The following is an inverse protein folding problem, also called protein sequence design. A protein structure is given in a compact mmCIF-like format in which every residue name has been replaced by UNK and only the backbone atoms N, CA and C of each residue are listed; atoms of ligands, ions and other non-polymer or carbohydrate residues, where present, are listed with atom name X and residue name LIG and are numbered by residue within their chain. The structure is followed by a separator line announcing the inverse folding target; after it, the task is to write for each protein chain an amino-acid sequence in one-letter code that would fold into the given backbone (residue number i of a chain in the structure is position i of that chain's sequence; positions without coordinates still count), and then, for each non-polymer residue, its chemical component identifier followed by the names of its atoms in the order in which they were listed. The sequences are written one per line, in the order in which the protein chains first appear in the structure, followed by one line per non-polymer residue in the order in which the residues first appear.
data_IF_477835514687
#
_entry.id   IF_477835514687
#
_cell.length_a   1.000
_cell.length_b   1.000
_cell.length_c   1.000
_cell.angle_alpha   90.00
_cell.angle_beta   90.00
_cell.angle_gamma   90.00
#
_symmetry.space_group_name_H-M   'P 1'
#
loop_
_entity.id
_entity.type
_entity.pdbx_description
1 polymer ?
#
# COMPACT_ATOMS: atom_id res chain seq x y z
N UNK A 1 43.20 47.02 -19.94
CA UNK A 1 42.48 45.28 -19.02
C UNK A 1 41.87 45.16 -20.23
N UNK A 2 41.76 43.66 -20.46
CA UNK A 2 41.09 43.13 -21.74
C UNK A 2 39.68 42.61 -20.95
N UNK A 3 38.37 42.66 -21.02
CA UNK A 3 37.00 41.71 -20.60
C UNK A 3 37.04 40.57 -21.87
N UNK A 4 36.52 39.64 -20.97
CA UNK A 4 36.26 38.88 -21.78
C UNK A 4 34.52 38.34 -21.84
N UNK A 5 34.64 37.83 -23.04
CA UNK A 5 32.39 37.03 -23.15
C UNK A 5 32.19 36.46 -21.77
N UNK A 6 33.06 36.11 -20.86
CA UNK A 6 32.26 34.77 -20.46
C UNK A 6 32.14 35.79 -19.17
N UNK A 7 32.85 36.81 -18.98
CA UNK A 7 33.15 37.74 -17.69
C UNK A 7 32.33 38.96 -17.85
N UNK A 8 32.35 39.28 -16.71
CA UNK A 8 31.94 41.05 -16.24
C UNK A 8 32.69 41.50 -15.33
N UNK A 9 33.08 42.71 -15.48
CA UNK A 9 34.19 43.20 -14.97
C UNK A 9 33.04 44.44 -13.46
N UNK A 10 33.95 44.51 -12.77
CA UNK A 10 33.71 46.09 -11.64
C UNK A 10 34.75 46.90 -11.05
N UNK A 11 34.56 47.75 -11.97
CA UNK A 11 36.28 48.64 -11.15
C UNK A 11 35.68 49.06 -9.84
N UNK A 12 36.69 49.19 -8.82
CA UNK A 12 37.18 49.20 -7.61
C UNK A 12 37.82 50.40 -7.30
N UNK A 13 37.62 51.73 -6.75
CA UNK A 13 38.39 52.58 -6.19
C UNK A 13 38.73 52.61 -4.37
N UNK A 14 39.60 52.58 -4.63
CA UNK A 14 39.71 52.57 -2.76
C UNK A 14 39.06 50.92 -1.84
N UNK A 15 38.54 50.15 -2.76
CA UNK A 15 37.39 49.33 -2.23
C UNK A 15 36.17 49.75 -2.17
N UNK A 16 35.89 50.70 -3.43
CA UNK A 16 34.37 51.23 -3.34
C UNK A 16 34.35 50.71 -5.09
N UNK A 17 32.56 50.29 -5.11
CA UNK A 17 32.66 50.39 -6.67
C UNK A 17 32.56 52.05 -7.44
N UNK A 18 33.23 51.70 -8.57
CA UNK A 18 33.02 53.34 -9.18
C UNK A 18 32.47 53.04 -10.81
N UNK A 19 31.42 53.56 -10.95
CA UNK A 19 30.83 53.46 -12.58
C UNK A 19 29.82 52.13 -12.71
N UNK A 20 29.18 52.46 -13.68
CA UNK A 20 28.72 51.23 -14.19
C UNK A 20 29.51 49.97 -14.42
N UNK A 21 28.71 48.41 -14.31
CA UNK A 21 29.49 47.83 -14.72
C UNK A 21 29.71 47.50 -15.91
N UNK A 22 30.72 46.65 -16.36
CA UNK A 22 31.40 46.32 -17.59
C UNK A 22 31.07 45.00 -17.90
N UNK A 23 29.66 44.88 -18.80
CA UNK A 23 29.11 43.72 -19.44
C UNK A 23 29.96 43.33 -20.62
N UNK A 24 30.13 44.81 -21.41
CA UNK A 24 30.80 44.72 -23.12
C UNK A 24 32.09 43.77 -22.87
N UNK A 25 32.54 42.86 -23.46
CA UNK A 25 33.32 42.30 -23.97
C UNK A 25 34.73 43.43 -25.02
N UNK A 26 35.62 43.36 -24.56
CA UNK A 26 36.09 44.44 -25.59
C UNK A 26 37.69 45.00 -24.43
N UNK A 27 38.53 45.67 -25.24
CA UNK A 27 39.61 46.62 -24.53
C UNK A 27 38.96 47.49 -23.79
N UNK A 28 39.55 47.47 -22.65
CA UNK A 28 38.86 48.79 -21.27
C UNK A 28 39.91 49.46 -20.43
N UNK A 29 40.13 50.77 -20.52
CA UNK A 29 40.80 51.55 -19.97
C UNK A 29 40.09 52.01 -18.61
N UNK A 30 41.57 51.79 -17.36
CA UNK A 30 41.76 51.71 -16.19
C UNK A 30 42.55 52.94 -15.86
N UNK A 31 42.12 53.72 -14.15
CA UNK A 31 43.38 54.40 -14.12
C UNK A 31 44.39 53.67 -13.31
N UNK A 32 45.77 53.38 -13.56
CA UNK A 32 46.72 52.86 -13.02
C UNK A 32 46.45 53.08 -11.56
N UNK A 33 46.87 52.36 -10.51
CA UNK A 33 47.34 52.29 -9.18
C UNK A 33 46.38 52.69 -8.03
N UNK A 34 45.37 53.49 -8.92
CA UNK A 34 44.20 53.73 -7.61
C UNK A 34 42.60 52.98 -8.10
N UNK A 35 42.55 52.34 -9.06
CA UNK A 35 41.67 51.13 -9.68
C UNK A 35 41.60 49.69 -9.72
N UNK A 36 41.14 48.87 -9.16
CA UNK A 36 41.31 47.82 -9.20
C UNK A 36 39.76 47.01 -10.23
N UNK A 37 40.32 46.07 -10.70
CA UNK A 37 39.11 46.00 -11.68
C UNK A 37 38.44 44.37 -10.96
N UNK A 38 37.86 43.85 -10.74
CA UNK A 38 37.48 42.54 -10.50
C UNK A 38 36.46 41.78 -11.05
N UNK A 39 37.31 40.49 -11.91
CA UNK A 39 36.09 39.70 -12.25
C UNK A 39 34.76 38.99 -11.94
N UNK A 40 33.80 39.21 -12.29
CA UNK A 40 32.57 38.42 -11.99
C UNK A 40 32.25 37.67 -12.89
N UNK A 41 32.04 36.51 -13.41
CA UNK A 41 31.74 35.17 -13.89
C UNK A 41 30.14 35.52 -14.46
N UNK A 42 29.72 35.28 -15.52
CA UNK A 42 28.75 35.73 -16.34
C UNK A 42 27.70 34.87 -16.42
N UNK A 43 28.55 33.56 -16.75
CA UNK A 43 28.32 32.06 -17.51
C UNK A 43 27.03 31.82 -16.18
N UNK A 44 26.25 30.69 -16.22
CA UNK A 44 25.51 29.87 -15.59
C UNK A 44 26.20 29.08 -14.84
N UNK A 45 26.55 29.20 -13.84
CA UNK A 45 27.06 29.07 -12.42
C UNK A 45 26.10 27.51 -11.76
N UNK A 46 26.99 26.78 -11.35
CA UNK A 46 26.02 25.38 -10.66
C UNK A 46 26.14 25.72 -9.06
N UNK A 47 25.28 25.54 -8.20
CA UNK A 47 25.17 24.92 -6.66
C UNK A 47 24.79 23.57 -6.32
N UNK A 48 25.62 23.15 -5.86
CA UNK A 48 25.50 21.54 -5.49
C UNK A 48 25.44 21.79 -4.15
N UNK A 49 24.20 21.21 -3.62
CA UNK A 49 23.82 21.23 -1.98
C UNK A 49 24.52 20.14 -1.25
N UNK A 50 24.83 20.63 0.10
CA UNK A 50 24.84 19.13 1.01
C UNK A 50 24.24 18.32 1.38
N UNK A 51 23.90 16.86 1.20
CA UNK A 51 22.64 16.11 2.10
C UNK A 51 22.35 16.86 3.07
N UNK A 52 21.08 16.83 2.95
CA UNK A 52 20.75 17.95 4.56
C UNK A 52 19.56 16.67 5.20
N UNK A 53 19.47 16.30 6.10
CA UNK A 53 18.41 16.05 7.37
C UNK A 53 17.04 16.55 7.45
N UNK A 54 15.69 15.94 7.04
CA UNK A 54 15.00 17.36 7.30
C UNK A 54 13.59 15.96 7.80
N UNK A 55 12.42 16.89 8.34
CA UNK A 55 11.15 15.90 8.75
C UNK A 55 10.35 16.39 7.65
N UNK A 56 9.65 15.06 6.96
CA UNK A 56 8.03 15.88 6.35
C UNK A 56 7.03 15.74 7.01
N UNK A 57 6.02 16.29 6.19
CA UNK A 57 4.51 16.13 7.02
C UNK A 57 4.42 15.13 7.56
N UNK A 58 4.72 13.63 7.24
CA UNK A 58 4.07 12.27 7.77
C UNK A 58 5.39 12.15 9.04
N UNK A 59 6.24 12.83 9.14
CA UNK A 59 7.29 12.48 10.54
C UNK A 59 8.47 11.91 9.92
N UNK A 60 8.64 11.47 8.76
CA UNK A 60 9.86 10.57 8.72
C UNK A 60 10.99 12.19 8.26
N UNK A 61 12.26 11.23 8.71
CA UNK A 61 13.18 11.84 8.49
C UNK A 61 13.74 11.70 7.06
N UNK A 62 13.97 12.42 6.29
CA UNK A 62 14.60 12.30 4.92
C UNK A 62 15.42 12.86 4.63
N UNK A 63 16.68 12.60 3.97
CA UNK A 63 17.85 12.63 3.13
C UNK A 63 17.67 13.22 1.75
N UNK A 64 17.84 15.00 1.73
CA UNK A 64 17.51 15.39 0.42
C UNK A 64 18.47 16.32 0.20
N UNK A 65 18.95 15.91 -0.93
CA UNK A 65 20.40 16.19 -1.97
C UNK A 65 19.61 17.19 -3.17
N UNK A 66 20.35 18.51 -2.96
CA UNK A 66 19.68 19.42 -4.18
C UNK A 66 20.49 19.94 -4.80
N UNK A 67 19.96 20.37 -6.31
CA UNK A 67 21.09 21.03 -7.01
C UNK A 67 20.14 22.33 -7.77
N UNK A 68 21.02 22.96 -8.04
CA UNK A 68 20.40 24.54 -8.43
C UNK A 68 21.29 24.99 -9.50
N UNK A 69 21.06 25.62 -10.76
CA UNK A 69 21.47 26.55 -11.48
C UNK A 69 21.42 28.19 -11.54
N UNK A 70 22.25 28.93 -11.55
CA UNK A 70 22.10 30.47 -11.10
C UNK A 70 23.07 30.99 -12.14
N UNK A 71 22.90 32.32 -11.84
CA UNK A 71 23.74 33.41 -12.62
C UNK A 71 23.57 34.84 -12.19
N UNK A 72 24.52 35.42 -12.19
CA UNK A 72 24.83 37.14 -11.77
C UNK A 72 24.25 38.01 -12.37
N UNK A 73 23.35 38.32 -12.15
CA UNK A 73 22.82 39.61 -13.74
C UNK A 73 22.99 41.07 -13.12
N UNK A 74 22.69 41.55 -11.59
CA UNK A 74 23.17 42.31 -11.28
C UNK A 74 24.96 42.17 -10.49
N UNK A 75 25.89 42.36 -11.60
CA UNK A 75 27.54 42.49 -10.32
C UNK A 75 27.14 43.03 -9.45
N UNK A 76 27.00 44.51 -9.67
CA UNK A 76 26.84 45.63 -8.50
C UNK A 76 26.35 45.25 -7.34
N UNK A 77 25.06 44.69 -7.21
CA UNK A 77 24.47 44.30 -5.98
C UNK A 77 25.39 42.92 -5.65
N UNK A 78 25.78 42.21 -6.28
CA UNK A 78 26.46 41.06 -5.79
C UNK A 78 27.75 41.27 -5.29
N UNK A 79 28.74 42.30 -5.95
CA UNK A 79 29.52 42.75 -5.79
C UNK A 79 29.12 43.28 -3.90
N UNK A 80 28.66 44.39 -3.75
CA UNK A 80 28.37 45.15 -2.59
C UNK A 80 27.80 44.06 -1.69
N UNK A 81 27.09 42.59 -2.15
CA UNK A 81 26.72 41.99 -1.09
C UNK A 81 27.72 40.71 -0.31
N UNK A 82 27.77 40.47 -1.51
CA UNK A 82 28.71 38.78 -1.70
C UNK A 82 29.98 38.86 -1.67
N UNK A 83 30.63 40.05 -2.62
CA UNK A 83 31.90 40.36 -2.84
C UNK A 83 32.41 38.96 -3.46
N UNK A 84 32.20 37.79 -3.20
CA UNK A 84 32.94 37.25 -3.47
C UNK A 84 32.33 35.38 -4.29
N UNK A 85 32.13 34.36 -4.51
CA UNK A 85 31.71 33.34 -5.18
C UNK A 85 31.80 32.35 -4.08
N UNK A 86 32.34 32.30 -2.81
CA UNK A 86 32.31 31.66 -1.75
C UNK A 86 30.69 32.07 -0.48
N UNK A 87 31.24 33.75 -0.64
CA UNK A 87 30.02 34.19 0.00
C UNK A 87 28.58 33.97 -0.57
N UNK A 88 28.52 33.76 -1.93
CA UNK A 88 27.25 33.54 -2.57
C UNK A 88 27.12 32.09 -2.85
N UNK A 89 27.43 30.96 -2.55
CA UNK A 89 27.72 29.48 -2.18
C UNK A 89 26.63 29.84 -0.97
N UNK A 90 27.74 30.16 0.70
CA UNK A 90 27.25 30.07 1.53
C UNK A 90 25.80 30.68 1.74
N UNK A 91 25.59 31.92 1.00
CA UNK A 91 24.44 32.16 1.13
C UNK A 91 23.19 31.58 0.05
N UNK A 92 23.19 31.24 -0.90
CA UNK A 92 23.01 29.99 -1.50
C UNK A 92 21.98 28.92 -0.62
N UNK A 93 23.33 28.30 -0.09
CA UNK A 93 23.23 27.42 1.15
C UNK A 93 21.79 27.48 2.29
N UNK A 94 22.61 28.78 2.41
CA UNK A 94 21.26 28.90 3.68
C UNK A 94 19.62 29.49 3.16
N UNK A 95 19.56 30.28 1.99
CA UNK A 95 18.39 30.61 1.32
C UNK A 95 17.55 28.79 0.66
N UNK A 96 18.18 28.72 0.18
CA UNK A 96 17.65 27.23 -0.30
C UNK A 96 17.92 26.19 0.66
N UNK A 97 18.12 26.01 1.42
CA UNK A 97 17.94 24.93 2.37
C UNK A 97 17.14 25.48 3.30
N UNK A 98 17.20 26.79 3.62
CA UNK A 98 15.87 27.06 4.66
C UNK A 98 14.62 26.86 3.73
N UNK A 99 14.46 26.97 2.63
CA UNK A 99 13.30 26.85 1.92
C UNK A 99 12.75 25.56 1.44
N UNK A 100 13.67 24.69 1.31
CA UNK A 100 13.47 22.97 0.67
C UNK A 100 13.00 22.57 2.00
N UNK A 101 13.46 22.80 3.33
CA UNK A 101 13.18 22.62 4.76
C UNK A 101 11.31 23.02 5.11
N UNK A 102 11.30 24.19 4.30
CA UNK A 102 9.86 24.77 4.90
C UNK A 102 8.84 23.79 3.75
N UNK A 103 9.67 23.79 2.77
CA UNK A 103 8.63 23.21 1.94
C UNK A 103 8.35 21.54 1.53
N UNK A 104 9.59 20.77 2.28
CA UNK A 104 9.70 19.30 2.66
C UNK A 104 8.64 19.37 3.75
N UNK A 105 8.55 20.14 4.91
CA UNK A 105 8.02 19.85 6.24
C UNK A 105 6.60 20.04 5.85
N UNK A 106 6.08 20.64 4.65
CA UNK A 106 4.49 21.13 4.21
C UNK A 106 4.04 19.78 3.47
N UNK A 107 4.89 18.60 3.20
CA UNK A 107 4.74 17.90 1.73
C UNK A 107 4.77 16.69 2.82
N UNK A 108 4.22 15.46 2.11
CA UNK A 108 4.22 14.20 2.34
C UNK A 108 5.37 13.72 1.82
N UNK A 109 5.97 12.82 2.09
CA UNK A 109 7.04 11.64 1.49
C UNK A 109 6.82 11.60 0.05
N UNK A 110 5.71 11.02 -0.40
CA UNK A 110 4.72 10.29 -1.58
C UNK A 110 5.19 11.24 -2.59
N UNK A 111 4.69 13.28 -2.15
CA UNK A 111 4.72 13.92 -2.89
C UNK A 111 6.08 14.33 -3.51
N UNK A 112 7.03 14.37 -2.57
CA UNK A 112 8.18 14.61 -3.31
C UNK A 112 8.94 13.74 -4.08
N UNK A 113 8.41 12.72 -3.80
CA UNK A 113 9.06 11.20 -4.40
C UNK A 113 8.49 11.05 -6.22
N UNK A 114 7.30 11.09 -6.10
CA UNK A 114 6.17 11.04 -7.72
C UNK A 114 6.45 12.01 -8.21
N UNK A 115 6.20 11.88 -9.67
CA UNK A 115 5.79 13.25 -10.05
C UNK A 115 4.34 13.04 -11.10
N UNK A 116 4.15 12.27 -11.27
CA UNK A 116 2.62 12.41 -12.32
C UNK A 116 1.71 11.25 -10.83
N UNK A 117 0.75 12.35 -11.32
CA UNK A 117 -0.89 11.64 -10.59
C UNK A 117 -1.52 10.88 -10.98
N UNK A 118 -1.56 10.30 -12.32
CA UNK A 118 -2.34 9.37 -13.40
C UNK A 118 -1.38 8.28 -12.79
N UNK A 119 -0.72 7.57 -12.23
CA UNK A 119 -0.03 6.50 -12.31
C UNK A 119 -1.09 5.47 -11.71
N UNK A 120 -1.66 4.41 -12.92
CA UNK A 120 -2.61 3.22 -12.29
C UNK A 120 -1.41 2.22 -11.79
N UNK A 121 -1.40 1.59 -10.78
CA UNK A 121 -0.51 0.22 -10.64
C UNK A 121 -1.11 -0.82 -11.33
N UNK A 122 0.30 -1.39 -12.05
CA UNK A 122 -0.46 -2.73 -12.60
C UNK A 122 -0.98 -3.76 -11.74
N UNK A 123 -2.08 -3.97 -11.50
CA UNK A 123 -2.43 -4.92 -10.94
C UNK A 123 -3.20 -5.85 -11.43
N UNK A 124 -2.70 -7.23 -11.48
CA UNK A 124 -3.29 -8.31 -11.26
C UNK A 124 -4.70 -8.34 -11.30
N UNK A 125 -5.46 -8.74 -12.23
CA UNK A 125 -7.02 -9.03 -12.76
C UNK A 125 -7.60 -9.66 -11.22
N UNK A 126 -6.75 -10.58 -10.93
CA UNK A 126 -7.40 -11.69 -9.55
C UNK A 126 -7.35 -10.82 -8.45
N UNK A 127 -6.46 -10.13 -8.23
CA UNK A 127 -6.68 -9.19 -7.31
C UNK A 127 -7.62 -7.98 -6.48
N UNK A 128 -8.43 -7.98 -7.89
CA UNK A 128 -9.11 -6.73 -7.69
C UNK A 128 -10.88 -6.63 -7.41
N UNK A 129 -11.12 -8.24 -7.09
CA UNK A 129 -12.28 -8.39 -7.02
C UNK A 129 -12.23 -8.82 -5.13
N UNK A 130 -11.08 -9.12 -4.51
CA UNK A 130 -11.23 -9.07 -3.13
C UNK A 130 -10.78 -7.67 -2.75
N UNK A 131 -10.07 -6.93 -3.70
CA UNK A 131 -9.66 -5.32 -3.01
C UNK A 131 -10.74 -4.05 -3.19
N UNK A 132 -11.93 -4.73 -3.48
CA UNK A 132 -13.02 -3.05 -3.28
C UNK A 132 -13.35 -3.22 -1.96
N UNK A 133 -13.44 -4.00 -0.59
CA UNK A 133 -13.59 -3.60 0.37
C UNK A 133 -12.24 -2.92 1.49
N UNK A 134 -11.06 -3.68 0.93
CA UNK A 134 -9.79 -2.68 1.28
C UNK A 134 -9.33 -2.18 0.48
N UNK A 135 -8.80 -1.09 1.19
CA UNK A 135 -8.11 0.37 0.56
C UNK A 135 -6.48 -0.22 0.72
N UNK A 136 -6.13 -1.56 0.26
CA UNK A 136 -5.06 -2.28 0.49
C UNK A 136 -4.23 -2.45 -0.75
N UNK A 137 -3.37 -1.46 -0.94
CA UNK A 137 -2.22 -1.28 -2.57
C UNK A 137 -2.79 0.00 -3.48
N UNK A 138 -4.24 0.61 -2.66
CA UNK A 138 -4.21 2.03 -3.60
C UNK A 138 -3.19 2.79 -3.63
N UNK A 139 -3.03 3.38 -4.65
CA UNK A 139 -1.46 4.50 -4.62
C UNK A 139 -2.46 5.72 -3.63
N UNK A 140 -1.66 6.03 -2.90
CA UNK A 140 -1.84 7.38 -1.96
C UNK A 140 -1.95 8.38 -3.25
N UNK A 141 -3.41 9.42 -3.33
CA UNK A 141 -3.34 10.39 -4.21
C UNK A 141 -2.72 11.24 -4.06
N UNK A 142 -1.82 11.73 -4.97
CA UNK A 142 -0.49 13.01 -4.62
C UNK A 142 -1.33 14.29 -5.06
N UNK A 143 -1.35 15.46 -4.45
CA UNK A 143 -2.16 16.63 -4.57
C UNK A 143 -1.47 17.23 -5.46
N UNK A 144 0.11 17.37 -5.57
CA UNK A 144 1.08 18.33 -6.12
C UNK A 144 1.72 17.71 -6.88
N UNK A 145 2.67 16.39 -6.47
CA UNK A 145 3.86 16.21 -7.09
C UNK A 145 5.08 16.88 -7.17
N UNK A 146 6.10 15.74 -7.04
CA UNK A 146 7.44 16.67 -6.81
C UNK A 146 7.48 17.68 -7.95
N UNK A 147 7.26 17.54 -9.01
CA UNK A 147 7.66 18.90 -9.91
C UNK A 147 7.11 20.55 -9.37
N UNK A 148 5.67 20.36 -9.19
CA UNK A 148 5.25 21.29 -8.24
C UNK A 148 5.79 21.89 -6.73
N UNK A 149 6.45 20.78 -6.45
CA UNK A 149 7.27 21.31 -4.92
C UNK A 149 8.44 21.62 -5.37
N UNK A 150 9.06 21.39 -6.08
CA UNK A 150 10.21 22.16 -7.06
C UNK A 150 9.88 23.31 -7.45
N UNK A 151 8.63 23.83 -8.08
CA UNK A 151 8.24 24.93 -8.38
C UNK A 151 8.04 26.09 -6.87
N UNK A 152 7.51 25.86 -6.04
CA UNK A 152 7.20 26.20 -5.27
C UNK A 152 8.63 26.65 -4.39
N UNK A 153 9.44 25.87 -4.49
CA UNK A 153 10.72 25.94 -3.73
C UNK A 153 11.76 27.08 -4.29
N UNK A 154 11.35 26.84 -5.75
CA UNK A 154 11.96 27.94 -6.39
C UNK A 154 11.19 29.46 -6.55
N UNK A 155 10.08 29.50 -6.58
CA UNK A 155 9.38 30.87 -6.39
C UNK A 155 9.84 31.45 -5.21
N UNK A 156 9.48 30.68 -4.32
CA UNK A 156 10.04 31.24 -2.54
C UNK A 156 11.60 31.40 -2.27
N UNK A 157 12.48 30.95 -3.25
CA UNK A 157 14.15 31.64 -3.31
C UNK A 157 14.33 32.29 -4.11
N UNK A 158 13.72 31.82 -5.33
CA UNK A 158 14.04 33.28 -6.55
C UNK A 158 13.86 34.22 -5.53
N UNK A 159 12.94 35.11 -5.18
CA UNK A 159 12.58 36.21 -4.34
C UNK A 159 13.69 36.54 -3.79
N UNK A 160 13.80 36.07 -2.96
CA UNK A 160 15.14 36.07 -1.70
C UNK A 160 16.16 36.30 -2.35
N UNK A 161 16.82 35.77 -3.23
CA UNK A 161 17.83 35.39 -4.14
C UNK A 161 18.51 36.54 -4.67
N UNK A 162 16.83 37.11 -5.55
CA UNK A 162 17.46 38.43 -6.48
C UNK A 162 17.76 39.65 -5.73
N UNK A 163 17.17 39.84 -4.58
CA UNK A 163 18.18 40.87 -3.67
C UNK A 163 19.35 40.93 -3.68
N UNK A 164 20.40 39.64 -4.04
CA UNK A 164 21.71 39.62 -3.71
C UNK A 164 22.00 39.87 -5.15
N UNK A 165 21.49 40.23 -6.25
CA UNK A 165 22.02 40.07 -7.88
C UNK A 165 22.27 38.57 -8.55
N UNK A 166 21.72 38.07 -7.60
CA UNK A 166 21.44 36.56 -8.29
C UNK A 166 19.95 36.43 -9.12
N UNK A 167 19.94 35.82 -10.25
CA UNK A 167 18.96 34.94 -10.40
C UNK A 167 19.17 33.71 -10.68
N UNK A 168 18.10 32.88 -10.01
CA UNK A 168 18.45 31.50 -9.99
C UNK A 168 17.30 30.83 -11.19
N UNK A 169 17.83 29.74 -12.45
CA UNK A 169 17.39 29.46 -13.18
C UNK A 169 16.74 28.18 -12.64
N UNK A 170 16.80 27.59 -12.15
CA UNK A 170 16.24 26.15 -11.81
C UNK A 170 16.57 25.63 -10.66
N UNK A 171 15.93 24.93 -9.47
CA UNK A 171 16.07 24.00 -8.78
C UNK A 171 15.43 22.79 -9.00
N UNK A 172 16.43 21.52 -8.71
CA UNK A 172 16.05 20.10 -8.75
C UNK A 172 16.54 19.32 -7.45
N UNK A 173 15.50 18.51 -7.27
CA UNK A 173 16.01 17.33 -5.91
C UNK A 173 16.92 16.01 -7.01
N UNK A 174 18.15 16.07 -6.36
CA UNK A 174 19.30 15.26 -7.02
C UNK A 174 18.85 13.88 -6.07
N UNK A 175 18.80 13.92 -5.10
CA UNK A 175 18.57 12.71 -4.67
C UNK A 175 17.38 12.60 -3.12
N UNK A 176 16.87 11.78 -3.14
CA UNK A 176 15.49 11.82 -1.50
C UNK A 176 15.96 10.25 -1.33
N UNK A 177 16.68 10.30 0.00
CA UNK A 177 16.39 8.92 1.13
C UNK A 177 16.00 9.05 1.76
N UNK A 178 15.78 8.06 2.78
CA UNK A 178 15.77 8.17 4.05
C UNK A 178 17.10 7.92 5.01
N UNK A 179 17.27 8.76 6.23
CA UNK A 179 18.10 8.76 7.02
C UNK A 179 18.68 7.45 7.21
N UNK A 180 20.24 7.00 7.10
CA UNK A 180 20.70 5.77 7.85
C UNK A 180 20.37 5.70 8.99
N UNK A 181 20.15 6.22 10.13
CA UNK A 181 19.87 5.93 11.14
C UNK A 181 18.29 5.06 11.10
N UNK A 182 17.35 6.09 10.67
CA UNK A 182 15.81 5.62 10.27
C UNK A 182 15.78 4.45 9.04
N UNK A 183 16.26 4.14 8.33
CA UNK A 183 15.68 3.49 7.14
C UNK A 183 15.91 1.53 7.78
N UNK A 184 16.35 1.20 8.69
CA UNK A 184 16.82 0.09 9.14
C UNK A 184 15.02 0.08 9.88
N UNK A 185 14.55 0.63 10.85
CA UNK A 185 13.32 0.69 11.40
C UNK A 185 12.27 0.69 10.62
N UNK A 186 11.97 1.38 9.48
CA UNK A 186 11.70 1.98 8.40
C UNK A 186 11.47 0.51 7.54
N UNK A 187 12.56 -0.35 7.09
CA UNK A 187 12.17 -1.42 6.22
C UNK A 187 11.07 -2.29 7.57
N UNK A 188 12.21 -2.77 8.38
CA UNK A 188 11.30 -3.65 9.38
C UNK A 188 10.05 -2.93 10.01
N UNK A 189 9.42 -2.32 9.93
CA UNK A 189 8.15 -1.84 9.82
C UNK A 189 7.57 -2.20 9.17
N UNK A 190 7.86 -1.66 7.37
CA UNK A 190 7.39 -2.28 6.25
C UNK A 190 6.73 -3.33 6.13
N UNK A 191 8.00 -4.35 6.55
CA UNK A 191 8.26 -6.11 6.39
C UNK A 191 7.36 -6.26 6.78
N UNK A 192 6.84 -6.31 8.58
CA UNK A 192 5.57 -6.51 8.89
C UNK A 192 4.53 -6.21 8.92
N UNK A 193 4.00 -4.62 8.25
CA UNK A 193 3.19 -4.40 7.79
C UNK A 193 2.92 -5.40 6.42
N UNK A 194 3.72 -6.13 5.72
CA UNK A 194 3.54 -7.04 4.09
C UNK A 194 3.14 -7.93 5.25
N UNK A 195 3.99 -8.97 6.07
CA UNK A 195 4.08 -10.08 6.95
C UNK A 195 1.68 -9.91 7.51
N UNK A 196 1.76 -9.01 7.98
CA UNK A 196 0.35 -9.14 8.60
C UNK A 196 -0.83 -8.96 7.62
N UNK A 197 -0.38 -8.19 6.37
CA UNK A 197 -1.49 -8.43 5.01
C UNK A 197 -1.71 -9.72 4.88
N UNK A 198 -0.15 -10.31 4.54
CA UNK A 198 -0.30 -11.63 4.40
C UNK A 198 -1.07 -12.61 5.17
N UNK A 199 -0.68 -12.45 6.54
CA UNK A 199 -1.52 -13.66 7.42
C UNK A 199 -3.01 -13.47 7.65
N UNK A 200 -3.74 -11.96 6.83
CA UNK A 200 -4.71 -12.01 7.28
C UNK A 200 -5.25 -12.88 5.78
N UNK A 201 -4.28 -12.41 4.85
CA UNK A 201 -5.43 -12.90 3.48
C UNK A 201 -5.31 -14.71 3.89
N UNK A 202 -4.35 -14.84 4.66
CA UNK A 202 -4.22 -16.22 5.39
C UNK A 202 -5.43 -17.23 5.88
N UNK A 203 -5.69 -16.03 6.64
CA UNK A 203 -6.50 -16.64 7.63
C UNK A 203 -7.84 -16.26 7.01
N UNK A 204 -8.43 -14.78 6.37
CA UNK A 204 -9.44 -15.08 5.72
C UNK A 204 -9.68 -16.00 4.47
N UNK A 205 -8.69 -16.83 3.91
CA UNK A 205 -8.70 -18.06 2.93
C UNK A 205 -8.94 -19.19 3.76
N UNK A 206 -8.45 -19.34 4.69
CA UNK A 206 -8.36 -20.75 6.08
C UNK A 206 -10.18 -20.69 6.10
N UNK A 207 -10.26 -19.61 6.91
CA UNK A 207 -11.71 -19.43 7.25
C UNK A 207 -13.21 -19.45 6.17
N UNK A 208 -12.75 -19.42 4.94
CA UNK A 208 -13.28 -19.62 3.69
C UNK A 208 -13.35 -20.75 3.24
N UNK A 209 -12.60 -21.63 3.33
CA UNK A 209 -12.25 -22.93 3.07
C UNK A 209 -12.83 -23.76 4.14
N UNK A 210 -12.83 -23.20 5.57
CA UNK A 210 -13.45 -24.37 6.50
C UNK A 210 -14.98 -23.81 6.21
N UNK A 211 -15.90 -22.70 6.19
CA UNK A 211 -17.21 -22.18 5.71
C UNK A 211 -17.41 -23.02 4.42
N UNK A 212 -17.09 -23.42 3.52
CA UNK A 212 -17.04 -24.66 1.86
C UNK A 212 -17.15 -26.06 2.40
N UNK A 213 -16.09 -26.37 2.90
CA UNK A 213 -16.10 -27.61 3.81
C UNK A 213 -17.10 -27.82 4.98
N UNK A 214 -17.74 -26.61 5.40
CA UNK A 214 -18.71 -27.23 6.03
C UNK A 214 -20.34 -27.45 5.38
N UNK A 215 -20.55 -26.28 4.93
CA UNK A 215 -21.58 -26.43 4.21
C UNK A 215 -22.00 -27.39 3.20
N UNK A 216 -20.62 -28.21 2.46
CA UNK A 216 -20.51 -28.97 1.52
C UNK A 216 -21.36 -30.22 2.62
N UNK A 217 -20.49 -30.68 4.01
CA UNK A 217 -20.82 -31.57 4.94
C UNK A 217 -22.50 -31.88 5.18
N UNK A 218 -22.53 -30.62 5.75
CA UNK A 218 -24.54 -30.00 5.72
C UNK A 218 -25.02 -30.56 4.72
N UNK A 219 -25.03 -29.83 3.30
CA UNK A 219 -25.65 -30.32 2.21
C UNK A 219 -25.48 -32.15 1.70
N UNK A 220 -24.49 -32.53 1.86
CA UNK A 220 -24.25 -34.61 1.95
C UNK A 220 -25.33 -35.19 3.24
N UNK A 221 -25.11 -34.46 4.37
CA UNK A 221 -26.14 -35.08 5.43
C UNK A 221 -27.57 -34.61 5.03
N UNK A 222 -27.85 -33.70 4.37
CA UNK A 222 -29.41 -33.46 4.32
C UNK A 222 -29.65 -34.28 2.90
N UNK A 223 -28.98 -34.03 2.15
CA UNK A 223 -29.46 -35.16 0.69
C UNK A 223 -29.60 -36.85 1.37
N UNK A 224 -28.56 -37.03 1.84
CA UNK A 224 -28.64 -38.52 2.37
C UNK A 224 -29.95 -39.05 3.56
N UNK A 225 -30.11 -37.78 4.38
CA UNK A 225 -31.41 -37.99 5.33
C UNK A 225 -32.31 -37.70 4.39
N UNK A 226 -32.59 -37.28 3.68
CA UNK A 226 -33.82 -37.04 2.82
C UNK A 226 -33.85 -38.22 1.55
N UNK A 227 -33.04 -38.91 1.29
CA UNK A 227 -33.29 -40.05 0.44
C UNK A 227 -33.06 -41.11 1.19
N UNK A 228 -32.52 -41.42 2.54
CA UNK A 228 -33.46 -42.26 3.58
C UNK A 228 -34.87 -42.20 4.11
N UNK A 229 -35.32 -40.85 4.31
CA UNK A 229 -37.00 -40.49 4.45
C UNK A 229 -37.50 -41.31 3.65
N UNK A 230 -36.99 -41.10 2.19
CA UNK A 230 -37.59 -41.61 1.23
C UNK A 230 -38.08 -43.02 1.01
N UNK A 231 -36.47 -43.63 1.55
CA UNK A 231 -36.89 -45.57 1.34
C UNK A 231 -37.69 -46.02 2.34
N UNK A 232 -37.64 -44.89 3.58
CA UNK A 232 -38.12 -45.76 4.81
C UNK A 232 -40.15 -45.27 4.16
N UNK A 233 -40.27 -44.33 3.95
CA UNK A 233 -41.42 -43.72 3.61
C UNK A 233 -42.08 -45.26 2.34
N UNK A 234 -41.16 -44.96 1.58
CA UNK A 234 -41.75 -46.15 0.44
C UNK A 234 -42.17 -47.59 1.01
N UNK A 235 -40.94 -47.85 1.81
CA UNK A 235 -41.05 -49.61 2.94
C UNK A 235 -42.03 -49.32 3.24
N UNK A 236 -42.31 -48.16 4.12
CA UNK A 236 -43.85 -48.14 5.09
C UNK A 236 -44.86 -48.55 4.37
N UNK A 237 -44.87 -47.83 3.06
CA UNK A 237 -46.34 -48.14 2.41
C UNK A 237 -46.63 -49.11 1.92
N UNK A 238 -45.37 -49.87 1.31
CA UNK A 238 -45.45 -50.85 1.07
C UNK A 238 -45.90 -51.94 2.02
N UNK A 239 -44.67 -52.27 3.16
CA UNK A 239 -45.90 -52.68 4.06
C UNK A 239 -46.88 -52.83 4.64
N UNK A 240 -47.63 -51.18 5.25
CA UNK A 240 -49.02 -51.07 4.97
C UNK A 240 -49.25 -51.87 4.10
N UNK A 241 -49.51 -51.58 2.65
CA UNK A 241 -50.27 -52.31 1.94
C UNK A 241 -49.98 -53.73 1.09
N UNK A 242 -48.92 -54.61 1.83
CA UNK A 242 -48.56 -55.94 1.81
C UNK A 242 -49.43 -56.48 2.84
N UNK A 243 -49.43 -55.65 4.32
CA UNK A 243 -50.59 -56.34 5.51
C UNK A 243 -51.53 -55.99 4.72
N UNK A 244 -52.22 -54.90 4.71
CA UNK A 244 -53.35 -54.93 4.07
C UNK A 244 -54.12 -56.02 3.27
N UNK A 245 -53.14 -56.28 1.98
CA UNK A 245 -53.44 -57.20 0.96
C UNK A 245 -53.60 -59.06 2.30
N UNK A 246 -52.51 -59.10 2.64
CA UNK A 246 -52.33 -60.14 3.82
C UNK A 246 -54.09 -60.44 4.58
N UNK A 247 -54.34 -59.19 5.57
CA UNK A 247 -55.39 -59.28 6.36
C UNK A 247 -56.76 -59.55 5.17
N UNK A 248 -56.60 -58.98 4.10
CA UNK A 248 -58.01 -59.11 3.15
C UNK A 248 -58.00 -60.64 2.67
N UNK A 249 -56.82 -61.08 2.13
CA UNK A 249 -57.15 -62.48 2.33
C UNK A 249 -57.44 -63.75 3.01
N UNK A 250 -56.87 -62.99 4.34
CA UNK A 250 -57.10 -64.45 5.36
C UNK A 250 -58.25 -64.02 6.13
N UNK A 251 -58.77 -62.65 6.23
CA UNK A 251 -60.09 -62.10 7.08
C UNK A 251 -61.92 -62.64 5.90
N UNK A 252 -61.80 -63.42 5.00
CA UNK A 252 -62.49 -64.10 4.53
C UNK A 252 -63.53 -64.83 4.63
N UNK A 253 -62.90 -65.75 5.77
CA UNK A 253 -63.72 -66.72 6.47
C UNK A 253 -63.41 -66.96 7.71
N UNK A 254 -64.70 -67.15 8.66
CA UNK A 254 -64.12 -67.83 9.77
C UNK A 254 -62.65 -68.82 10.32
N UNK A 255 -63.03 -69.70 9.51
CA UNK A 255 -62.04 -70.94 9.08
C UNK A 255 -60.51 -70.48 8.86
N UNK A 256 -60.27 -69.78 7.77
CA UNK A 256 -59.22 -68.74 7.60
C UNK A 256 -58.81 -68.25 8.46
N UNK A 257 -59.54 -67.55 9.55
CA UNK A 257 -58.84 -66.50 10.64
C UNK A 257 -58.04 -67.53 11.22
N UNK A 258 -58.77 -68.59 11.54
CA UNK A 258 -58.06 -69.77 12.78
C UNK A 258 -56.80 -70.73 12.40
N UNK A 259 -57.01 -70.51 11.17
CA UNK A 259 -56.11 -71.18 9.95
C UNK A 259 -54.88 -70.95 10.37
N UNK A 260 -54.99 -69.32 10.07
CA UNK A 260 -53.67 -68.33 9.49
C UNK A 260 -53.03 -68.00 11.54
N UNK A 261 -53.85 -67.99 12.50
CA UNK A 261 -53.71 -67.63 13.76
C UNK A 261 -52.83 -68.79 14.00
N UNK A 262 -52.93 -69.85 13.69
CA UNK A 262 -52.14 -71.72 13.92
C UNK A 262 -50.89 -71.07 13.58
N UNK A 263 -50.76 -70.70 11.72
CA UNK A 263 -49.69 -70.99 11.11
C UNK A 263 -48.64 -69.90 11.35
N UNK A 264 -49.04 -68.66 11.93
CA UNK A 264 -48.59 -67.87 12.41
C UNK A 264 -48.19 -67.88 14.07
N UNK A 265 -48.60 -68.54 14.77
CA UNK A 265 -48.35 -69.26 15.68
C UNK A 265 -47.03 -70.06 15.47
N UNK A 266 -47.22 -70.99 14.81
CA UNK A 266 -46.35 -71.83 14.41
C UNK A 266 -44.78 -71.67 13.85
N UNK A 267 -44.82 -70.81 13.26
CA UNK A 267 -44.18 -69.88 12.50
C UNK A 267 -43.05 -68.78 13.51
N UNK A 268 -43.89 -68.49 14.56
CA UNK A 268 -43.37 -67.71 15.84
C UNK A 268 -42.58 -68.57 16.36
N UNK A 269 -43.14 -69.48 16.67
CA UNK A 269 -41.93 -70.54 17.75
C UNK A 269 -40.62 -70.35 17.48
N UNK A 270 -40.26 -70.65 16.23
CA UNK A 270 -38.52 -70.79 15.97
C UNK A 270 -37.71 -69.63 16.63
N UNK A 271 -38.79 -68.49 16.08
CA UNK A 271 -38.26 -66.71 17.04
C UNK A 271 -38.57 -66.84 18.26
N UNK A 272 -38.98 -67.16 19.52
CA UNK A 272 -39.35 -67.32 20.89
C UNK A 272 -38.52 -68.35 21.10
N UNK A 273 -38.14 -69.59 20.61
CA UNK A 273 -37.55 -70.69 21.26
C UNK A 273 -36.42 -70.57 20.85
N UNK A 274 -35.35 -69.36 21.06
CA UNK A 274 -33.96 -69.22 21.11
C UNK A 274 -33.37 -70.74 21.66
N UNK A 275 -31.83 -70.80 21.53
CA UNK A 275 -31.38 -71.96 22.11
C UNK A 275 -30.97 -72.37 23.24
N UNK A 276 -31.34 -71.02 24.36
CA UNK A 276 -31.13 -70.73 25.23
C UNK A 276 -32.24 -70.71 26.34
N UNK A 277 -33.79 -70.84 25.58
CA UNK A 277 -34.92 -70.95 26.72
C UNK A 277 -35.54 -72.76 26.92
N UNK A 278 -35.03 -72.11 28.28
CA UNK A 278 -35.40 -73.21 29.09
C UNK A 278 -37.36 -73.43 29.71
N UNK A 279 -38.11 -74.19 28.87
CA UNK A 279 -39.48 -74.58 28.79
C UNK A 279 -39.72 -75.19 30.34
N UNK A 280 -40.08 -74.18 31.13
CA UNK A 280 -40.76 -74.73 32.59
C UNK A 280 -41.90 -75.82 32.57
N UNK A 281 -41.84 -77.21 32.11
CA UNK A 281 -43.10 -77.77 32.32
C UNK A 281 -43.54 -78.14 33.07
N UNK A 282 -43.84 -77.29 34.50
CA UNK A 282 -44.81 -77.65 35.74
C UNK A 282 -45.67 -76.21 35.65
N UNK A 283 -46.08 -76.38 34.42
CA UNK A 283 -47.55 -75.20 34.98
C UNK A 283 -48.68 -76.07 34.43
N UNK A 284 -48.89 -77.38 34.23
CA UNK A 284 -49.81 -78.11 33.62
C UNK A 284 -50.72 -79.14 34.29
N UNK A 285 -50.63 -79.18 35.57
CA UNK A 285 -50.95 -80.42 36.58
C UNK A 285 -51.49 -80.16 37.50
N UNK A 286 -53.10 -79.06 37.51
CA UNK A 286 -53.71 -78.87 38.90
C UNK A 286 -55.12 -78.54 38.09
N UNK A 287 -56.25 -79.22 38.25
CA UNK A 287 -57.52 -78.80 37.77
C UNK A 287 -58.61 -79.84 37.48
N UNK A 288 -58.85 -80.73 38.24
CA UNK A 288 -59.91 -81.61 37.90
C UNK A 288 -60.98 -80.83 38.10
#
# INVERSE_FOLDING_TARGET
YTVSEVEQMIITQFGKPVGAPVTTAGLKVKVPFIQEVNPIEKRVLEWDGSPSDMPTKDKLYISVDLFARWRITDPLQYFLRLRDERSAQSRLDDILGSETRNAVAKHELIELIRTTKDRVPLRDVLLTAAEKDLNMGALVPIQKGRQLVEQEIFSAAAEKVRVFGIELLDIRFKRINYNESVRPKIYDRMISERRQIAERFLSEGNGEAARIRGNRVRDLNKIQSEAYRQVEEIRGLADAKATEIYAAAYNRSPQAVAFYEFTRTMQSYPAIIADNTIINRYAFCEGA
#
